data_IF_718662102774
#
_entry.id   IF_718662102774
#
_cell.length_a   1.000
_cell.length_b   1.000
_cell.length_c   1.000
_cell.angle_alpha   90.00
_cell.angle_beta   90.00
_cell.angle_gamma   90.00
#
_symmetry.space_group_name_H-M   'P 1'
#
loop_
_entity.id
_entity.type
_entity.pdbx_description
1 polymer ?
#
# COMPACT_ATOMS: atom_id res chain seq x y z
N UNK A 1 -7.41 -1.09 23.17
CA UNK A 1 -6.19 -2.33 21.79
C UNK A 1 -5.56 -1.03 20.90
N UNK A 2 -4.73 -0.28 21.58
CA UNK A 2 -3.88 0.44 20.31
C UNK A 2 -3.16 -0.15 19.17
N UNK A 3 -3.39 -0.12 18.36
CA UNK A 3 -3.00 -0.42 17.29
C UNK A 3 -1.35 0.30 17.05
N UNK A 4 -0.20 -0.52 17.42
CA UNK A 4 0.91 -0.26 17.17
C UNK A 4 1.26 1.01 16.08
N UNK A 5 2.02 1.94 16.39
CA UNK A 5 2.18 2.89 15.29
C UNK A 5 2.05 2.15 13.98
N UNK A 6 1.25 2.62 13.30
CA UNK A 6 1.13 1.38 12.31
C UNK A 6 2.67 1.74 11.19
N UNK A 7 2.82 0.39 10.48
CA UNK A 7 3.96 0.57 9.83
C UNK A 7 3.65 1.51 8.63
N UNK A 8 4.35 2.06 8.27
CA UNK A 8 3.67 2.68 6.76
C UNK A 8 4.35 2.20 5.84
N UNK A 9 3.39 1.59 5.11
CA UNK A 9 3.82 0.66 3.95
C UNK A 9 3.61 1.57 2.76
N UNK A 10 3.82 1.10 1.05
CA UNK A 10 3.95 1.96 0.50
C UNK A 10 3.53 0.58 -0.56
N UNK A 11 2.38 0.94 -1.13
CA UNK A 11 1.83 -0.16 -2.23
C UNK A 11 2.92 0.27 -3.53
N UNK A 12 3.04 -1.22 -4.41
CA UNK A 12 3.80 -1.18 -5.84
C UNK A 12 2.71 -0.12 -6.65
N UNK A 13 2.80 0.51 -7.61
CA UNK A 13 2.78 1.57 -8.79
C UNK A 13 1.18 0.75 -9.35
N UNK A 14 1.00 -0.11 -9.97
CA UNK A 14 -0.53 -1.42 -9.99
C UNK A 14 -0.95 -1.08 -8.83
N UNK A 15 -1.07 -1.54 -7.59
CA UNK A 15 -1.93 -1.37 -6.39
C UNK A 15 -2.49 0.06 -6.42
N UNK A 16 -1.52 1.14 -6.09
CA UNK A 16 -1.89 2.39 -6.05
C UNK A 16 -2.60 2.89 -7.57
N UNK A 17 -2.11 3.16 -8.17
CA UNK A 17 -3.45 3.05 -9.68
C UNK A 17 -4.61 2.65 -9.06
N UNK A 18 -4.99 1.18 -8.78
CA UNK A 18 -6.37 0.68 -8.74
C UNK A 18 -7.08 1.36 -7.43
N UNK A 19 -5.82 1.53 -6.21
CA UNK A 19 -6.43 2.05 -5.43
C UNK A 19 -7.06 3.37 -5.40
N UNK A 20 -6.36 4.20 -6.61
CA UNK A 20 -6.66 5.73 -6.97
C UNK A 20 -8.07 5.76 -7.50
N UNK A 21 -7.94 4.92 -8.71
CA UNK A 21 -9.50 4.66 -9.12
C UNK A 21 -10.53 4.12 -8.48
N UNK A 22 -10.42 2.81 -7.72
CA UNK A 22 -11.48 3.01 -6.72
C UNK A 22 -12.06 4.30 -5.75
N UNK A 23 -10.95 5.18 -5.24
CA UNK A 23 -11.49 6.41 -4.25
C UNK A 23 -12.52 7.47 -5.29
N UNK A 24 -12.49 7.26 -6.37
CA UNK A 24 -13.14 7.90 -7.93
C UNK A 24 -14.86 7.86 -7.49
N UNK A 25 -14.92 6.67 -6.77
CA UNK A 25 -16.39 6.10 -6.24
C UNK A 25 -16.53 6.06 -4.89
N UNK A 26 -16.53 7.67 -4.39
CA UNK A 26 -16.27 7.78 -2.64
C UNK A 26 -17.22 6.69 -1.99
N UNK A 27 -18.32 6.72 -2.00
CA UNK A 27 -19.73 6.21 -1.69
C UNK A 27 -19.26 4.38 -1.51
N UNK A 28 -18.60 4.16 -2.20
CA UNK A 28 -18.55 2.58 -2.60
C UNK A 28 -17.17 2.38 -2.00
N UNK A 29 -15.92 3.40 -2.28
CA UNK A 29 -14.79 3.23 -1.25
C UNK A 29 -15.42 3.21 0.07
N UNK A 30 -15.36 4.27 0.52
CA UNK A 30 -15.92 4.66 2.17
C UNK A 30 -17.01 3.19 2.73
N UNK A 31 -17.98 2.88 2.07
CA UNK A 31 -18.39 1.19 2.25
C UNK A 31 -17.42 -0.13 2.35
N UNK A 32 -16.43 -0.10 1.13
CA UNK A 32 -15.74 -1.15 1.43
C UNK A 32 -14.39 -1.10 2.37
N UNK A 33 -13.98 0.48 2.55
CA UNK A 33 -13.21 0.55 3.76
C UNK A 33 -13.46 -0.31 5.05
N UNK A 34 -15.04 0.69 5.17
CA UNK A 34 -15.15 -0.04 6.51
C UNK A 34 -15.69 -1.47 6.68
N UNK A 35 -15.94 -2.18 5.79
CA UNK A 35 -16.14 -3.50 5.61
C UNK A 35 -14.74 -4.30 5.80
N UNK A 36 -13.89 -4.32 5.08
CA UNK A 36 -12.64 -4.83 5.00
C UNK A 36 -11.94 -4.74 5.86
N UNK A 37 -11.46 -3.47 6.08
CA UNK A 37 -10.54 -2.47 6.57
C UNK A 37 -10.99 -2.13 8.60
N UNK A 38 -12.06 -1.82 8.52
CA UNK A 38 -12.85 -1.64 9.31
C UNK A 38 -12.46 -0.02 9.75
N UNK A 39 -12.00 0.81 8.95
CA UNK A 39 -11.38 2.23 9.06
C UNK A 39 -11.70 2.88 7.65
N UNK A 40 -12.05 3.97 7.43
CA UNK A 40 -11.58 4.61 6.58
C UNK A 40 -9.63 4.96 6.18
N UNK A 41 -9.30 4.66 5.08
CA UNK A 41 -8.08 4.46 4.40
C UNK A 41 -7.43 5.78 3.71
N UNK A 42 -7.14 6.96 4.34
CA UNK A 42 -7.07 8.05 3.82
C UNK A 42 -5.71 7.85 3.35
N UNK A 43 -5.54 8.82 1.91
CA UNK A 43 -4.47 8.80 0.91
C UNK A 43 -3.88 10.06 1.43
N UNK A 44 -2.37 10.04 1.73
CA UNK A 44 -1.22 11.33 2.17
C UNK A 44 -0.13 11.22 1.05
N UNK A 45 -0.94 12.13 -0.21
CA UNK A 45 0.27 12.42 -1.29
C UNK A 45 1.20 12.56 -1.00
N UNK A 46 1.53 13.67 0.28
CA UNK A 46 2.51 14.15 0.26
C UNK A 46 3.48 13.74 1.36
N UNK A 47 4.04 12.69 0.83
CA UNK A 47 5.22 12.22 1.79
C UNK A 47 6.39 12.69 1.28
N UNK A 48 7.68 12.49 2.00
CA UNK A 48 9.04 13.00 1.72
C UNK A 48 9.67 12.30 1.20
N UNK A 49 10.32 12.19 -0.02
CA UNK A 49 10.90 11.06 -0.71
C UNK A 49 11.65 10.09 0.03
N UNK A 50 12.25 10.30 0.97
CA UNK A 50 13.10 9.30 2.20
C UNK A 50 12.26 8.52 2.34
N UNK A 51 11.02 9.01 3.07
CA UNK A 51 10.50 8.62 3.94
C UNK A 51 9.57 7.23 3.05
N UNK A 52 9.29 7.71 1.37
CA UNK A 52 8.19 7.23 0.46
C UNK A 52 9.53 5.72 0.63
N UNK A 53 10.88 6.02 0.41
CA UNK A 53 11.58 5.00 -0.23
C UNK A 53 11.71 3.99 1.02
N UNK A 54 11.98 4.31 2.63
CA UNK A 54 11.75 3.43 3.50
C UNK A 54 11.02 2.90 3.50
N UNK A 55 9.78 3.15 3.51
CA UNK A 55 8.54 2.83 3.45
C UNK A 55 8.01 1.20 2.30
N UNK A 56 8.71 1.72 1.42
CA UNK A 56 8.85 0.64 0.31
C UNK A 56 9.47 -0.69 0.80
N UNK A 57 10.72 0.23 1.11
CA UNK A 57 11.25 -1.10 1.30
C UNK A 57 10.86 -1.95 2.65
N UNK A 58 10.53 -1.16 3.44
CA UNK A 58 9.82 -2.22 4.88
C UNK A 58 8.52 -2.72 4.15
N UNK A 59 7.74 -2.26 3.26
CA UNK A 59 6.67 -3.02 2.67
C UNK A 59 6.95 -4.16 1.89
N UNK A 60 8.20 -4.39 1.17
CA UNK A 60 8.97 -5.17 -0.06
C UNK A 60 9.19 -6.51 1.25
N UNK A 61 9.90 -6.16 2.55
CA UNK A 61 10.18 -7.30 3.30
C UNK A 61 9.51 -7.79 4.21
N UNK A 62 8.51 -6.96 4.23
CA UNK A 62 6.87 -7.65 5.20
C UNK A 62 5.90 -8.92 3.96
N UNK A 63 5.90 -8.25 3.01
CA UNK A 63 5.38 -9.01 2.24
C UNK A 63 5.83 -10.34 0.98
N UNK A 64 7.62 -10.14 1.29
CA UNK A 64 8.09 -11.55 1.10
C UNK A 64 8.12 -12.01 1.95
N UNK A 65 8.24 -11.78 3.19
CA UNK A 65 8.55 -12.33 4.78
C UNK A 65 6.82 -13.16 5.30
N UNK A 66 5.73 -12.83 4.43
CA UNK A 66 4.80 -13.11 4.77
C UNK A 66 4.45 -14.13 3.37
N UNK A 67 4.50 -13.98 2.74
CA UNK A 67 3.90 -14.67 1.43
C UNK A 67 4.88 -15.17 0.31
N UNK A 68 6.45 -14.87 0.61
CA UNK A 68 7.02 -15.96 0.17
C UNK A 68 7.33 -15.90 -1.37
N UNK A 69 7.25 -14.17 -1.90
CA UNK A 69 7.08 -14.03 -3.17
C UNK A 69 7.66 -12.38 -3.52
N UNK A 70 8.84 -11.76 -4.23
CA UNK A 70 8.69 -10.46 -4.19
C UNK A 70 7.67 -9.77 -4.47
N UNK A 71 7.69 -8.69 -3.81
CA UNK A 71 6.87 -7.49 -3.74
C UNK A 71 6.50 -7.22 -4.98
N UNK A 72 7.49 -6.64 -5.72
CA UNK A 72 8.06 -5.88 -7.56
C UNK A 72 8.81 -6.70 -7.91
N UNK A 73 8.43 -6.63 -9.34
CA UNK A 73 9.07 -7.84 -10.15
C UNK A 73 10.23 -6.07 -10.96
N UNK A 74 11.67 -6.45 -11.25
CA UNK A 74 11.88 -5.49 -12.48
C UNK A 74 11.38 -6.23 -13.80
N UNK A 75 10.88 -5.10 -14.50
CA UNK A 75 10.89 -5.44 -15.52
C UNK A 75 11.95 -5.32 -16.50
N UNK A 76 13.34 -5.88 -15.94
CA UNK A 76 14.16 -5.90 -16.69
C UNK A 76 14.11 -7.70 -17.60
N UNK A 77 14.84 -7.68 -18.70
CA UNK A 77 15.00 -8.18 -19.47
C UNK A 77 15.98 -9.91 -18.21
N UNK A 78 14.66 -11.35 -18.52
CA UNK A 78 15.70 -12.45 -17.90
C UNK A 78 16.51 -12.74 -18.36
N UNK A 79 17.85 -12.91 -17.41
CA UNK A 79 18.87 -12.85 -18.12
C UNK A 79 19.44 -14.27 -18.79
#
# INVERSE_FOLDING_TARGET
LQSSPANFFVPTLDIDLVWHTHQLCAEKYQQDCLRYVRRFVDHDDKVDGFKLSNGFDLTSRAWQNRFKIQYTYCGCPLP
#
